data_IF_763704671378
#
_entry.id   IF_763704671378
#
_cell.length_a   1.000
_cell.length_b   1.000
_cell.length_c   1.000
_cell.angle_alpha   90.00
_cell.angle_beta   90.00
_cell.angle_gamma   90.00
#
_symmetry.space_group_name_H-M   'P 1'
#
loop_
_entity.id
_entity.type
_entity.pdbx_description
1 polymer ?
#
# COMPACT_ATOMS: atom_id res chain seq x y z
N UNK A 1 13.71 8.54 -0.56
CA UNK A 1 13.58 8.29 -2.01
C UNK A 1 14.47 9.46 -2.63
N UNK A 2 15.19 10.28 -2.45
CA UNK A 2 15.89 11.03 -2.55
C UNK A 2 17.68 10.54 -2.62
N UNK A 3 17.58 9.31 -1.28
CA UNK A 3 18.99 8.48 -1.33
C UNK A 3 19.05 7.44 -2.50
N UNK A 4 18.07 6.90 -2.47
CA UNK A 4 17.41 5.69 -3.57
C UNK A 4 18.06 6.37 -5.50
N UNK A 5 17.30 7.64 -5.73
CA UNK A 5 17.37 8.62 -6.82
C UNK A 5 18.84 8.64 -7.50
N UNK A 6 19.03 9.19 -6.18
CA UNK A 6 21.20 9.62 -5.99
C UNK A 6 21.80 8.66 -6.38
N UNK A 7 21.61 7.35 -5.61
CA UNK A 7 22.35 5.76 -5.69
C UNK A 7 21.79 5.49 -7.87
N UNK A 8 20.82 5.37 -7.76
CA UNK A 8 20.59 5.23 -9.11
C UNK A 8 21.10 5.75 -10.11
N UNK A 9 21.01 7.21 -10.27
CA UNK A 9 21.65 8.05 -11.00
C UNK A 9 23.38 8.43 -11.01
N UNK A 10 24.02 7.62 -10.26
CA UNK A 10 25.61 7.04 -10.24
C UNK A 10 25.57 6.11 -11.26
N UNK A 11 24.44 5.16 -11.51
CA UNK A 11 24.30 4.45 -12.82
C UNK A 11 23.88 4.52 -13.94
N UNK A 12 23.41 5.73 -14.16
CA UNK A 12 22.83 6.65 -15.30
C UNK A 12 21.27 5.83 -15.90
N UNK A 13 20.80 5.65 -14.12
CA UNK A 13 19.13 5.08 -14.24
C UNK A 13 18.32 6.17 -13.40
N UNK A 14 17.10 5.87 -14.01
CA UNK A 14 15.93 6.98 -13.49
C UNK A 14 15.40 5.66 -12.99
N UNK A 15 14.60 5.64 -11.83
CA UNK A 15 13.34 5.24 -10.88
C UNK A 15 12.68 6.13 -10.83
N UNK A 16 11.29 4.85 -10.43
CA UNK A 16 10.40 5.63 -9.84
C UNK A 16 9.72 5.01 -8.46
N UNK A 17 9.14 5.27 -7.61
CA UNK A 17 8.58 4.38 -6.21
C UNK A 17 7.22 4.05 -5.93
N UNK A 18 7.02 3.04 -6.01
CA UNK A 18 5.70 2.65 -5.43
C UNK A 18 5.44 2.87 -3.43
N UNK A 19 4.54 2.96 -3.74
CA UNK A 19 3.55 2.48 -2.60
C UNK A 19 2.49 1.61 -2.15
N UNK A 20 3.27 1.02 -0.87
CA UNK A 20 2.06 -0.11 -0.33
C UNK A 20 1.11 0.38 1.04
N UNK A 21 0.28 0.27 0.96
CA UNK A 21 -0.95 0.56 1.49
C UNK A 21 -2.17 -0.01 2.07
N UNK A 22 -2.56 -0.41 3.19
CA UNK A 22 -4.09 -0.92 3.14
C UNK A 22 -4.95 0.51 2.84
N UNK A 23 -5.89 0.48 2.64
CA UNK A 23 -7.13 1.97 2.58
C UNK A 23 -8.22 1.12 3.42
N UNK A 24 -9.51 2.00 3.91
CA UNK A 24 -10.44 1.78 4.61
C UNK A 24 -11.31 3.34 4.38
N UNK A 25 -11.87 3.24 3.30
CA UNK A 25 -13.10 4.37 2.88
C UNK A 25 -14.12 3.64 3.26
N UNK A 26 -14.76 5.19 4.28
CA UNK A 26 -15.95 5.36 4.52
C UNK A 26 -16.70 6.72 4.27
N UNK A 27 -17.99 7.25 4.39
CA UNK A 27 -18.85 8.31 4.11
C UNK A 27 -18.45 9.48 5.64
N UNK A 28 -17.91 8.71 6.46
CA UNK A 28 -17.49 9.27 7.56
C UNK A 28 -16.36 9.65 8.14
N UNK A 29 -15.54 10.09 8.60
CA UNK A 29 -14.37 9.69 9.40
C UNK A 29 -14.08 8.95 10.43
N UNK A 30 -15.30 8.79 11.48
CA UNK A 30 -15.49 8.33 12.58
C UNK A 30 -16.18 6.94 11.87
N UNK A 31 -17.17 6.66 11.18
CA UNK A 31 -17.33 5.22 10.15
C UNK A 31 -15.72 4.64 9.93
N UNK A 32 -14.81 5.40 9.33
CA UNK A 32 -13.70 4.49 8.78
C UNK A 32 -12.76 4.76 10.14
N UNK A 33 -12.71 4.99 10.77
CA UNK A 33 -12.04 4.69 12.64
C UNK A 33 -12.99 3.33 12.72
N UNK A 34 -14.57 3.30 13.35
CA UNK A 34 -14.91 2.83 13.80
C UNK A 34 -14.70 1.05 12.95
N UNK A 35 -14.81 1.04 11.76
CA UNK A 35 -14.32 0.06 10.89
C UNK A 35 -12.84 -0.73 11.20
N UNK A 36 -12.01 0.27 11.25
CA UNK A 36 -10.26 -0.13 11.70
C UNK A 36 -10.45 -0.61 12.83
N UNK A 37 -11.18 -0.23 14.12
CA UNK A 37 -11.33 -0.92 15.13
C UNK A 37 -12.31 -2.46 14.95
N UNK A 38 -13.11 -2.39 14.39
CA UNK A 38 -13.94 -4.11 14.20
C UNK A 38 -12.95 -4.50 13.60
N UNK A 39 -12.17 -4.51 12.75
CA UNK A 39 -11.31 -5.58 11.82
C UNK A 39 -10.10 -6.21 12.52
N UNK A 40 -10.17 -5.27 13.43
CA UNK A 40 -9.10 -5.22 14.98
C UNK A 40 -9.67 -6.17 15.96
N UNK A 41 -11.01 -5.89 16.05
CA UNK A 41 -11.62 -7.07 17.27
C UNK A 41 -11.98 -7.94 17.03
N UNK A 42 -11.51 -8.79 15.42
CA UNK A 42 -11.37 -10.45 14.89
C UNK A 42 -10.10 -10.55 15.27
N UNK A 43 -8.63 -9.66 15.64
CA UNK A 43 -7.70 -10.20 15.51
C UNK A 43 -7.47 -10.72 16.63
N UNK A 44 -7.66 -12.22 16.97
CA UNK A 44 -6.98 -12.92 18.19
C UNK A 44 -5.21 -12.30 18.07
N UNK A 45 -5.05 -11.98 19.82
CA UNK A 45 -3.47 -12.03 19.59
C UNK A 45 -2.52 -13.21 20.32
N UNK A 46 -3.53 -14.18 20.99
CA UNK A 46 -3.01 -15.19 21.51
C UNK A 46 -3.15 -16.69 20.52
N UNK A 47 -4.01 -16.58 19.13
CA UNK A 47 -4.62 -17.56 18.09
C UNK A 47 -3.25 -17.97 17.19
N UNK A 48 -3.06 -16.83 16.37
CA UNK A 48 -1.88 -16.33 15.71
C UNK A 48 -0.79 -15.43 15.44
N UNK A 49 0.11 -16.53 15.99
CA UNK A 49 1.66 -15.48 15.49
C UNK A 49 1.99 -15.37 14.20
N UNK A 50 0.88 -15.27 13.31
CA UNK A 50 1.17 -14.72 11.93
C UNK A 50 2.34 -14.11 11.35
N UNK A 51 2.31 -13.08 12.23
CA UNK A 51 3.64 -11.99 12.11
C UNK A 51 4.74 -12.77 12.29
N UNK A 52 4.86 -13.81 13.68
CA UNK A 52 6.02 -14.49 13.86
C UNK A 52 6.29 -15.42 12.68
N UNK A 53 5.36 -15.86 12.28
CA UNK A 53 5.44 -16.79 11.32
C UNK A 53 5.70 -16.53 9.67
N UNK A 54 5.39 -15.63 9.53
CA UNK A 54 5.72 -14.72 8.25
C UNK A 54 7.33 -14.48 8.35
N UNK A 55 8.19 -15.10 7.31
CA UNK A 55 9.67 -14.69 6.82
C UNK A 55 10.35 -13.47 7.38
N UNK A 56 9.58 -12.45 7.10
CA UNK A 56 10.19 -11.46 6.71
C UNK A 56 10.03 -10.62 8.54
N UNK A 57 9.35 -10.80 9.51
CA UNK A 57 9.20 -10.19 10.51
C UNK A 57 10.30 -9.58 10.89
N UNK A 58 11.34 -10.23 11.10
CA UNK A 58 12.84 -9.50 11.63
C UNK A 58 13.25 -8.76 11.14
N UNK A 59 12.87 -7.97 9.40
CA UNK A 59 14.06 -7.19 8.25
C UNK A 59 14.00 -5.85 9.00
N UNK A 60 14.67 -4.96 9.03
CA UNK A 60 14.99 -3.83 9.71
C UNK A 60 13.68 -2.47 8.99
N UNK A 61 13.34 -3.07 7.85
CA UNK A 61 11.80 -1.92 7.59
C UNK A 61 10.84 -2.55 8.53
N UNK A 62 10.57 -4.09 8.48
CA UNK A 62 9.42 -3.97 9.74
C UNK A 62 9.86 -3.77 11.30
N UNK A 63 10.76 -3.74 11.85
CA UNK A 63 11.46 -3.18 13.25
C UNK A 63 10.95 -1.66 13.36
N UNK A 64 11.70 -1.21 12.04
CA UNK A 64 11.31 0.27 11.96
C UNK A 64 9.84 0.44 12.20
N UNK A 65 8.94 -0.15 11.19
CA UNK A 65 7.44 0.38 11.93
C UNK A 65 6.70 -0.19 13.06
N UNK A 66 7.55 -0.95 13.51
CA UNK A 66 7.10 -1.45 14.54
C UNK A 66 7.61 -0.08 16.36
N UNK A 67 9.16 0.14 15.94
CA UNK A 67 9.58 1.06 16.61
C UNK A 67 8.91 2.41 16.56
N UNK A 68 8.40 3.12 15.20
CA UNK A 68 7.37 3.87 14.57
C UNK A 68 5.96 3.90 15.51
N UNK A 69 5.40 2.91 15.72
CA UNK A 69 4.26 2.34 16.35
C UNK A 69 4.46 2.67 17.69
N UNK A 70 5.07 1.66 18.30
CA UNK A 70 5.15 1.81 19.30
C UNK A 70 5.49 3.03 20.40
N UNK A 71 5.74 4.51 19.21
CA UNK A 71 6.10 5.71 19.86
C UNK A 71 4.41 6.12 19.40
N UNK A 72 3.45 5.55 19.23
CA UNK A 72 2.27 6.25 19.10
C UNK A 72 1.52 6.00 20.03
N UNK A 73 0.63 7.14 20.35
CA UNK A 73 -0.31 7.53 21.55
C UNK A 73 -1.95 6.50 20.62
N UNK A 74 -2.06 6.57 19.27
CA UNK A 74 -3.51 6.48 18.80
C UNK A 74 -3.13 5.37 18.26
N UNK A 75 -2.04 4.81 17.53
CA UNK A 75 -2.08 4.28 16.49
C UNK A 75 -1.71 5.05 14.99
N UNK A 76 -1.90 5.82 15.22
CA UNK A 76 -1.50 6.92 14.07
C UNK A 76 -0.10 7.65 13.84
N UNK A 77 0.45 7.51 12.40
CA UNK A 77 1.78 7.50 12.37
C UNK A 77 2.53 8.88 11.82
N UNK A 78 0.89 8.98 10.77
CA UNK A 78 0.52 10.90 10.40
C UNK A 78 -0.74 10.55 10.02
N UNK A 79 -1.51 12.08 9.63
CA UNK A 79 -2.42 12.12 9.72
C UNK A 79 -2.95 11.05 8.57
N UNK A 80 -4.18 10.85 8.60
CA UNK A 80 -4.90 9.69 8.11
C UNK A 80 -4.26 8.13 8.28
N UNK A 81 -2.80 8.37 8.10
CA UNK A 81 -2.14 7.14 8.75
C UNK A 81 -1.89 6.05 9.81
N UNK A 82 -3.19 5.00 9.54
CA UNK A 82 -3.08 4.20 10.83
C UNK A 82 -2.14 2.94 10.58
N UNK A 83 -1.51 3.05 11.68
CA UNK A 83 -0.57 2.04 11.48
C UNK A 83 -1.06 0.42 12.39
N UNK A 84 -2.09 0.95 13.10
CA UNK A 84 -2.70 -0.51 13.97
C UNK A 84 -2.67 -2.00 12.95
N UNK A 85 -2.89 -1.75 11.55
CA UNK A 85 -2.70 -3.31 11.30
C UNK A 85 -1.72 -3.79 11.21
N UNK A 86 -0.55 -3.10 11.58
CA UNK A 86 0.79 -3.84 11.20
C UNK A 86 1.00 -5.05 12.45
N UNK A 87 0.00 -5.01 13.51
CA UNK A 87 -0.42 -6.12 14.38
C UNK A 87 -0.76 -7.55 13.95
N UNK A 88 -1.47 -7.01 12.97
CA UNK A 88 -2.30 -8.69 12.49
C UNK A 88 -1.06 -9.43 11.32
N UNK A 89 -0.72 -8.34 10.75
CA UNK A 89 0.13 -8.91 9.59
C UNK A 89 1.76 -8.45 9.38
N UNK A 90 2.84 -9.19 8.91
CA UNK A 90 3.86 -8.19 8.30
C UNK A 90 3.52 -7.58 7.30
N UNK A 91 4.76 -7.28 6.55
CA UNK A 91 4.23 -6.59 5.03
C UNK A 91 4.17 -5.28 4.73
N UNK A 92 2.53 -5.02 5.23
CA UNK A 92 2.06 -3.87 4.87
C UNK A 92 1.23 -3.31 6.85
N UNK A 93 2.27 -2.42 6.73
CA UNK A 93 2.09 -1.85 8.22
C UNK A 93 1.50 -1.28 8.70
N UNK A 94 0.56 -0.33 7.40
CA UNK A 94 -0.25 1.05 7.67
C UNK A 94 -1.41 0.95 6.72
N UNK A 95 -2.52 1.50 7.03
CA UNK A 95 -3.81 1.81 6.09
C UNK A 95 -3.90 3.25 6.61
N UNK A 96 -4.24 3.72 5.03
CA UNK A 96 -4.87 4.88 5.45
C UNK A 96 -7.19 4.61 5.59
N UNK A 97 -6.81 5.83 6.66
CA UNK A 97 -8.31 5.64 7.10
C UNK A 97 -9.37 7.49 6.85
N UNK A 98 -10.30 7.08 6.54
CA UNK A 98 -10.87 8.55 5.85
C UNK A 98 -11.57 7.98 5.26
N UNK A 99 -12.41 9.16 4.69
CA UNK A 99 -13.69 9.86 4.13
C UNK A 99 -13.15 9.76 2.47
N UNK A 100 -13.79 9.43 1.42
CA UNK A 100 -13.08 9.40 0.04
C UNK A 100 -12.28 10.44 -0.62
N UNK A 101 -12.61 11.97 0.09
CA UNK A 101 -12.06 13.13 -0.18
C UNK A 101 -10.67 13.02 0.26
N UNK A 102 -10.89 12.32 1.71
CA UNK A 102 -9.19 12.55 2.91
C UNK A 102 -8.49 11.78 1.96
N UNK A 103 -9.23 10.59 1.61
CA UNK A 103 -8.21 9.33 0.88
C UNK A 103 -8.11 10.09 -0.39
N UNK A 104 -8.49 10.70 -1.33
CA UNK A 104 -7.97 11.26 -2.05
C UNK A 104 -6.68 12.37 -2.45
N UNK A 105 -6.91 13.21 -1.14
CA UNK A 105 -5.92 13.96 -0.81
C UNK A 105 -4.97 13.87 -0.21
N UNK A 106 -5.28 12.30 0.18
CA UNK A 106 -3.66 12.01 0.70
C UNK A 106 -2.90 10.96 -0.20
N UNK A 107 -3.45 10.46 -1.12
CA UNK A 107 -2.84 10.12 -2.14
C UNK A 107 -2.19 10.93 -3.41
N UNK A 108 -2.78 12.24 -3.54
CA UNK A 108 -2.25 13.23 -4.50
C UNK A 108 -0.86 13.66 -3.62
N UNK A 109 -1.05 14.10 -2.65
CA UNK A 109 -0.24 14.15 -1.88
C UNK A 109 1.59 13.40 -1.79
N UNK A 110 0.83 12.02 -1.60
CA UNK A 110 2.17 11.31 -2.02
C UNK A 110 2.70 10.77 -3.23
N UNK A 111 2.08 11.76 -3.96
CA UNK A 111 2.35 11.48 -5.60
C UNK A 111 3.15 12.59 -5.89
N UNK A 112 2.36 14.02 -5.50
CA UNK A 112 3.48 15.24 -4.93
C UNK A 112 4.28 14.84 -4.29
N UNK A 113 5.11 13.83 -3.64
CA UNK A 113 6.40 13.39 -2.90
C UNK A 113 6.94 12.94 -4.37
N UNK A 114 6.51 12.59 -5.35
CA UNK A 114 7.49 11.33 -6.16
C UNK A 114 7.04 10.17 -6.22
N UNK A 115 5.79 9.26 -5.35
CA UNK A 115 5.00 8.39 -5.47
C UNK A 115 4.16 7.82 -6.98
N UNK A 116 4.38 6.92 -7.94
CA UNK A 116 3.91 6.92 -9.20
C UNK A 116 3.12 5.61 -8.96
N UNK A 117 3.01 4.67 -8.51
CA UNK A 117 2.70 3.38 -8.15
C UNK A 117 2.03 3.10 -6.82
N UNK A 118 0.78 2.48 -6.58
CA UNK A 118 0.08 2.56 -5.42
C UNK A 118 -0.48 1.01 -5.23
N UNK A 119 0.13 0.08 -4.35
CA UNK A 119 -0.85 -1.19 -4.31
C UNK A 119 -1.34 -1.04 -3.32
N UNK A 120 -2.73 -1.09 -3.25
CA UNK A 120 -3.53 -1.21 -2.23
C UNK A 120 -4.63 -2.63 -2.01
N UNK A 121 -4.90 -2.66 -0.47
CA UNK A 121 -5.71 -3.36 -0.25
C UNK A 121 -7.06 -3.24 1.08
N UNK A 122 -7.48 -4.28 1.54
CA UNK A 122 -8.35 -3.79 2.45
C UNK A 122 -8.97 -5.19 2.53
N UNK A 123 -9.42 -5.01 3.75
CA UNK A 123 -10.49 -6.61 4.33
C UNK A 123 -11.83 -6.29 4.75
N UNK A 124 -12.87 -6.57 4.28
CA UNK A 124 -13.04 -7.72 3.01
C UNK A 124 -12.12 -7.65 1.67
N UNK A 125 -11.76 -8.40 0.74
CA UNK A 125 -11.37 -7.69 -0.32
C UNK A 125 -12.11 -6.99 -1.41
N UNK A 126 -12.74 -7.83 -1.64
CA UNK A 126 -13.73 -7.64 -2.51
C UNK A 126 -14.50 -6.51 -2.58
N UNK A 127 -15.21 -6.44 -0.97
CA UNK A 127 -16.09 -4.98 -0.63
C UNK A 127 -15.14 -3.97 -0.33
N UNK A 128 -14.31 -3.94 -0.05
CA UNK A 128 -12.91 -2.89 -0.38
C UNK A 128 -12.50 -2.26 -1.24
N UNK A 129 -12.54 -3.05 -2.18
CA UNK A 129 -11.94 -2.92 -3.65
C UNK A 129 -13.44 -1.82 -4.12
N UNK A 130 -14.65 -2.50 -4.08
CA UNK A 130 -15.67 -1.78 -4.80
C UNK A 130 -16.10 -0.58 -4.30
N UNK A 131 -15.98 0.06 -2.73
CA UNK A 131 -15.48 0.77 -1.83
C UNK A 131 -14.89 1.71 -2.63
N UNK A 132 -13.18 1.91 -3.09
CA UNK A 132 -12.07 2.00 -3.09
C UNK A 132 -12.74 2.82 -4.71
N UNK A 133 -12.85 1.62 -5.41
CA UNK A 133 -13.57 1.70 -6.64
C UNK A 133 -14.18 2.98 -7.32
N UNK A 134 -15.49 2.59 -6.51
CA UNK A 134 -16.49 3.72 -6.73
C UNK A 134 -16.86 4.75 -6.07
N UNK A 135 -15.88 5.06 -5.27
CA UNK A 135 -15.83 6.30 -4.13
C UNK A 135 -14.59 7.15 -4.17
N UNK A 136 -13.22 6.22 -4.54
CA UNK A 136 -11.98 7.53 -5.04
C UNK A 136 -11.41 6.94 -6.31
N UNK A 137 -11.28 6.03 -6.92
CA UNK A 137 -10.46 5.37 -7.99
C UNK A 137 -11.19 6.66 -9.42
N UNK A 138 -12.53 6.96 -9.49
CA UNK A 138 -12.88 7.53 -10.41
C UNK A 138 -12.34 8.79 -10.49
N UNK A 139 -11.69 9.20 -9.34
CA UNK A 139 -11.23 10.92 -9.37
C UNK A 139 -9.73 11.09 -9.53
N UNK A 140 -9.10 9.45 -9.75
CA UNK A 140 -7.83 9.56 -9.83
C UNK A 140 -7.36 8.86 -11.45
N UNK A 141 -6.28 10.14 -11.77
CA UNK A 141 -5.89 9.83 -13.09
C UNK A 141 -4.88 9.14 -13.35
N UNK A 142 -5.28 7.45 -14.10
CA UNK A 142 -4.39 6.60 -13.58
C UNK A 142 -3.78 6.19 -15.48
N UNK A 143 -2.78 5.75 -15.13
CA UNK A 143 -1.83 5.39 -16.36
C UNK A 143 -1.06 3.71 -16.75
N UNK A 144 -1.35 3.26 -17.23
CA UNK A 144 -0.23 2.15 -17.35
C UNK A 144 1.09 2.44 -17.68
N UNK A 145 2.06 2.07 -16.37
CA UNK A 145 3.75 2.61 -16.28
C UNK A 145 4.12 2.00 -17.44
N UNK A 146 3.64 0.65 -17.79
CA UNK A 146 4.70 0.33 -19.16
C UNK A 146 4.83 0.93 -20.33
N UNK A 147 3.21 1.72 -20.72
CA UNK A 147 3.36 2.71 -21.68
C UNK A 147 4.15 3.96 -21.61
N UNK A 148 4.09 4.47 -20.02
CA UNK A 148 4.65 5.77 -20.30
C UNK A 148 6.06 6.04 -19.60
N UNK A 149 6.33 4.83 -19.71
CA UNK A 149 7.89 4.46 -19.58
C UNK A 149 8.60 3.87 -20.91
N UNK A 150 7.53 3.77 -21.99
CA UNK A 150 7.96 2.97 -23.50
C UNK A 150 8.83 1.36 -23.23
N UNK A 151 8.34 0.97 -21.96
CA UNK A 151 8.41 -0.61 -22.05
C UNK A 151 7.31 -1.10 -22.42
N UNK A 152 6.27 -0.71 -22.88
CA UNK A 152 5.68 -2.34 -23.61
C UNK A 152 6.10 -2.41 -25.03
N UNK A 153 5.83 -3.46 -25.26
CA UNK A 153 6.95 -4.26 -26.32
C UNK A 153 5.46 -4.03 -27.73
N UNK A 154 5.72 -3.55 -28.99
CA UNK A 154 5.46 -3.32 -29.93
C UNK A 154 5.08 -4.39 -31.09
N UNK A 155 5.11 -5.52 -30.49
CA UNK A 155 5.35 -6.89 -30.76
C UNK A 155 5.41 -7.80 -29.85
N UNK A 156 4.60 -9.18 -29.72
CA UNK A 156 4.71 -9.58 -29.06
C UNK A 156 6.37 -10.58 -29.29
N UNK A 157 7.18 -10.39 -28.01
CA UNK A 157 8.41 -10.79 -27.65
C UNK A 157 8.87 -12.14 -27.36
N UNK A 158 9.74 -12.73 -28.14
CA UNK A 158 9.79 -14.20 -28.09
C UNK A 158 10.48 -14.51 -26.68
N UNK A 159 9.45 -15.30 -25.86
CA UNK A 159 10.10 -15.56 -24.35
C UNK A 159 9.76 -16.76 -24.58
N UNK A 160 10.05 -17.78 -23.25
CA UNK A 160 9.44 -19.15 -22.80
C UNK A 160 7.41 -18.52 -22.87
N UNK A 161 7.43 -17.25 -21.83
CA UNK A 161 6.39 -17.62 -22.27
C UNK A 161 5.21 -17.31 -23.45
N UNK A 162 5.81 -17.10 -24.15
CA UNK A 162 4.45 -16.86 -25.45
C UNK A 162 4.99 -17.68 -26.63
N UNK A 163 6.41 -18.70 -26.32
CA UNK A 163 6.41 -19.51 -27.73
C UNK A 163 6.69 -20.69 -27.25
N UNK A 164 6.42 -21.27 -25.41
CA UNK A 164 6.85 -22.03 -25.14
C UNK A 164 5.38 -23.07 -25.45
N UNK A 165 5.39 -24.26 -25.81
CA UNK A 165 4.05 -25.41 -25.88
C UNK A 165 3.15 -25.60 -24.47
N UNK A 166 2.34 -25.27 -24.29
CA UNK A 166 1.61 -25.32 -23.01
C UNK A 166 1.94 -27.27 -22.70
N UNK A 167 2.13 -27.54 -21.75
CA UNK A 167 2.10 -28.99 -21.15
C UNK A 167 1.18 -28.97 -20.18
#
# INVERSE_FOLDING_TARGET
MQDMSFRAAKYGRQIDFGFRVHVIVRSTQEEARAWAQSIMSKFDPAGLNLKERTQDHKSLGVLRQDEIRAKSTSDYLEPLLWGGIGRARSGCGAALVGTPEQILWKINRYMDMGIRAFILSGYPLIEECELFGNHVLPYLSTVKLSMVQGRTPVSEPVTPLTTAVLR
#
